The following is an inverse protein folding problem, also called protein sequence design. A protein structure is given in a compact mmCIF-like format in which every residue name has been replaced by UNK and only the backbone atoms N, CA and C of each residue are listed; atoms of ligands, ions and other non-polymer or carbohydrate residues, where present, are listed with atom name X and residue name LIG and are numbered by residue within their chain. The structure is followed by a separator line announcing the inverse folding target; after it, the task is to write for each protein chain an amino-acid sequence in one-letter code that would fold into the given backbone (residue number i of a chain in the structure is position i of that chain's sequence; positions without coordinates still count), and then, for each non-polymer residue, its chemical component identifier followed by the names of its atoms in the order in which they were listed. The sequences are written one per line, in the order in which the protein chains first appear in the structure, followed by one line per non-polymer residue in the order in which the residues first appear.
data_IF_176159755364
#
_entry.id   IF_176159755364
#
_cell.length_a   1.000
_cell.length_b   1.000
_cell.length_c   1.000
_cell.angle_alpha   90.00
_cell.angle_beta   90.00
_cell.angle_gamma   90.00
#
_symmetry.space_group_name_H-M   'P 1'
#
loop_
_entity.id
_entity.type
_entity.pdbx_description
1 polymer ?
#
# COMPACT_ATOMS: atom_id res chain seq x y z
N UNK A 1 19.08 11.66 -2.89
CA UNK A 1 18.54 13.48 -1.65
C UNK A 1 18.73 14.55 -2.28
N UNK A 2 17.84 15.25 -1.12
CA UNK A 2 17.47 14.63 0.00
C UNK A 2 16.60 14.01 -0.57
N UNK A 3 15.78 13.14 0.79
CA UNK A 3 14.41 12.15 0.98
C UNK A 3 13.99 12.27 2.27
N UNK A 4 12.32 11.80 1.86
CA UNK A 4 11.24 11.85 2.43
C UNK A 4 10.75 10.76 3.21
N UNK A 5 11.13 9.77 3.80
CA UNK A 5 10.68 8.67 3.83
C UNK A 5 8.91 8.25 4.14
N UNK A 6 8.57 7.50 4.36
CA UNK A 6 7.01 7.19 5.09
C UNK A 6 6.25 6.19 3.77
N UNK A 7 5.48 5.40 3.55
CA UNK A 7 4.80 4.41 3.02
C UNK A 7 4.29 3.39 3.46
N UNK A 8 3.58 4.10 4.64
CA UNK A 8 2.43 3.63 5.64
C UNK A 8 1.15 4.62 5.71
N UNK A 9 0.78 5.35 4.79
CA UNK A 9 0.24 6.70 5.03
C UNK A 9 -1.28 6.60 4.74
N UNK A 10 -1.86 6.90 5.66
CA UNK A 10 -3.24 7.06 6.13
C UNK A 10 -4.01 8.31 6.37
N UNK A 11 -4.58 9.41 5.64
CA UNK A 11 -4.82 10.34 5.85
C UNK A 11 -6.43 10.68 5.10
N UNK A 12 -6.78 11.72 5.21
CA UNK A 12 -8.48 12.12 4.50
C UNK A 12 -7.66 13.17 3.18
N UNK A 13 -9.06 12.62 2.02
CA UNK A 13 -9.02 13.63 0.88
C UNK A 13 -9.28 14.61 0.93
N UNK A 14 -8.83 15.79 0.61
CA UNK A 14 -8.54 17.36 0.78
C UNK A 14 -9.44 17.52 -1.00
N UNK A 15 -8.61 17.25 -2.02
CA UNK A 15 -9.28 17.29 -3.44
C UNK A 15 -9.24 16.05 -4.26
N UNK A 16 -9.24 16.21 -5.61
CA UNK A 16 -9.55 15.41 -6.18
C UNK A 16 -9.33 15.66 -7.72
N UNK A 17 -8.87 14.87 -8.30
CA UNK A 17 -8.79 15.45 -10.19
C UNK A 17 -10.21 15.60 -10.66
N UNK A 18 -10.43 16.08 -12.23
CA UNK A 18 -11.39 15.65 -12.73
C UNK A 18 -12.41 14.18 -13.21
N UNK A 19 -11.02 13.49 -13.33
CA UNK A 19 -11.51 12.34 -13.56
C UNK A 19 -10.99 10.83 -12.59
N UNK A 20 -11.38 11.87 -11.65
CA UNK A 20 -11.39 10.59 -10.44
C UNK A 20 -12.66 10.82 -9.93
N UNK A 21 -12.82 9.12 -9.71
CA UNK A 21 -14.64 8.86 -9.19
C UNK A 21 -14.08 7.31 -8.22
N UNK A 22 -13.03 7.19 -8.06
CA UNK A 22 -13.23 6.55 -6.59
C UNK A 22 -12.97 6.68 -5.49
N UNK A 23 -12.94 8.56 -5.35
CA UNK A 23 -12.67 9.21 -4.07
C UNK A 23 -13.46 10.31 -4.15
N UNK A 24 -13.27 11.12 -2.94
CA UNK A 24 -14.00 12.35 -2.79
C UNK A 24 -13.49 12.77 -1.38
N UNK A 25 -13.68 14.52 -1.68
CA UNK A 25 -13.28 15.05 -0.50
C UNK A 25 -13.97 14.26 0.87
N UNK A 26 -13.16 14.49 1.61
CA UNK A 26 -13.39 13.84 3.45
C UNK A 26 -13.50 12.05 3.66
N UNK A 27 -13.50 11.52 1.88
CA UNK A 27 -12.94 10.06 2.46
C UNK A 27 -11.63 9.67 3.01
N UNK A 28 -11.60 8.60 3.85
CA UNK A 28 -10.66 8.04 4.90
C UNK A 28 -9.71 7.28 3.54
N UNK A 29 -8.70 7.42 3.46
CA UNK A 29 -7.77 6.88 2.22
C UNK A 29 -6.33 6.48 3.19
N UNK A 30 -5.89 5.31 2.32
CA UNK A 30 -4.71 4.85 2.43
C UNK A 30 -3.54 4.63 1.10
N UNK A 31 -2.20 5.11 1.43
CA UNK A 31 -1.26 4.70 0.27
C UNK A 31 0.09 4.09 0.69
N UNK A 32 0.57 3.07 -0.18
CA UNK A 32 1.47 2.16 0.49
C UNK A 32 2.46 2.45 -0.54
N UNK A 33 2.99 1.34 -0.73
CA UNK A 33 4.76 1.81 -1.10
C UNK A 33 5.03 1.70 -2.23
N UNK A 34 3.84 1.86 -3.34
CA UNK A 34 3.81 1.87 -4.83
C UNK A 34 2.79 3.44 -5.28
N UNK A 35 3.12 4.29 -5.80
CA UNK A 35 2.63 5.41 -6.25
C UNK A 35 2.11 5.40 -7.91
N UNK A 36 3.28 4.10 -8.67
CA UNK A 36 3.31 4.51 -10.09
C UNK A 36 3.80 2.74 -10.85
N UNK A 37 2.94 2.90 -11.70
CA UNK A 37 3.27 1.66 -12.85
C UNK A 37 3.07 1.91 -14.13
N UNK A 38 3.39 1.51 -14.92
CA UNK A 38 3.35 1.16 -16.70
C UNK A 38 2.02 1.13 -17.23
N UNK A 39 1.09 0.74 -16.41
CA UNK A 39 -0.11 0.35 -16.66
C UNK A 39 -0.42 -0.41 -17.96
N UNK A 40 0.57 -1.22 -18.35
CA UNK A 40 0.05 -2.04 -20.02
C UNK A 40 1.00 -3.00 -19.93
N UNK A 41 2.01 -3.33 -18.91
CA UNK A 41 2.13 -4.79 -19.13
C UNK A 41 1.74 -5.52 -18.19
N UNK A 42 1.72 -7.03 -18.16
CA UNK A 42 1.08 -8.70 -18.42
C UNK A 42 0.77 -8.26 -16.53
N UNK A 43 1.82 -7.95 -15.48
CA UNK A 43 1.44 -8.04 -14.38
C UNK A 43 0.23 -6.44 -13.84
N UNK A 44 0.59 -5.29 -14.57
CA UNK A 44 -0.92 -4.13 -14.35
C UNK A 44 -1.52 -4.38 -15.13
N UNK A 45 -1.84 -5.37 -15.84
CA UNK A 45 -3.17 -5.79 -16.59
C UNK A 45 -3.93 -7.07 -15.73
N UNK A 46 -3.14 -7.60 -14.73
CA UNK A 46 -3.70 -8.51 -14.07
C UNK A 46 -3.73 -7.99 -12.23
N UNK A 47 -3.62 -6.95 -11.93
CA UNK A 47 -3.64 -6.43 -10.65
C UNK A 47 -2.63 -6.95 -10.27
N UNK A 48 -1.16 -6.89 -10.17
CA UNK A 48 -0.37 -6.98 -9.95
C UNK A 48 1.10 -5.95 -10.05
N UNK A 49 0.46 -4.65 -9.96
CA UNK A 49 1.64 -3.45 -10.02
C UNK A 49 2.85 -3.59 -9.53
N UNK A 50 3.00 -4.51 -8.20
CA UNK A 50 4.22 -4.73 -7.61
C UNK A 50 5.14 -5.39 -7.86
N UNK A 51 4.52 -6.63 -9.36
CA UNK A 51 5.55 -6.64 -9.93
C UNK A 51 5.76 -6.32 -11.48
N UNK A 52 5.73 -5.35 -11.64
CA UNK A 52 5.99 -4.30 -13.14
C UNK A 52 7.37 -3.82 -12.83
N UNK A 53 8.55 -4.04 -13.81
CA UNK A 53 9.41 -3.49 -13.95
C UNK A 53 9.70 -2.00 -13.90
N UNK A 54 8.86 -1.27 -14.42
CA UNK A 54 8.28 0.17 -14.17
C UNK A 54 7.81 1.02 -13.09
N UNK A 55 7.38 0.23 -11.85
CA UNK A 55 6.65 0.43 -10.68
C UNK A 55 7.51 1.84 -9.71
N UNK A 56 6.96 2.69 -9.38
CA UNK A 56 7.37 3.76 -8.73
C UNK A 56 7.10 3.62 -6.93
N UNK A 57 7.99 3.90 -6.47
CA UNK A 57 8.02 3.86 -5.11
C UNK A 57 7.72 4.71 -5.10
N UNK A 58 7.13 5.12 -3.10
CA UNK A 58 6.51 6.36 -2.61
C UNK A 58 7.01 7.58 -2.08
N UNK A 59 9.03 7.18 -2.14
CA UNK A 59 10.19 8.08 -1.85
C UNK A 59 11.29 7.65 -2.50
N UNK A 60 11.86 8.14 -2.39
CA UNK A 60 13.42 8.03 -3.54
C UNK A 60 13.45 7.45 -4.64
N UNK A 61 12.48 7.83 -5.23
CA UNK A 61 12.15 7.20 -7.01
C UNK A 61 11.72 8.41 -7.28
N UNK A 62 11.86 8.37 -9.20
CA UNK A 62 11.64 9.35 -10.01
C UNK A 62 10.30 9.01 -10.31
N UNK A 63 9.31 10.07 -10.33
CA UNK A 63 7.98 10.14 -10.66
C UNK A 63 7.95 10.17 -12.25
N UNK A 64 6.71 9.96 -12.65
CA UNK A 64 6.34 10.30 -14.36
C UNK A 64 6.47 11.83 -14.92
N UNK A 65 6.69 12.64 -14.12
CA UNK A 65 6.91 14.47 -14.18
C UNK A 65 8.67 14.61 -14.03
N UNK A 66 9.20 13.57 -13.49
CA UNK A 66 10.83 13.86 -13.56
C UNK A 66 10.91 14.12 -11.83
N UNK A 67 9.68 14.67 -11.03
CA UNK A 67 10.64 14.86 -9.59
C UNK A 67 10.74 13.69 -8.90
N UNK A 68 11.13 13.71 -7.92
CA UNK A 68 11.62 13.05 -6.80
C UNK A 68 10.30 12.44 -5.75
N UNK A 69 10.10 11.34 -5.54
CA UNK A 69 8.99 11.05 -5.16
C UNK A 69 9.50 10.96 -3.49
N UNK A 70 8.88 12.01 -2.48
CA UNK A 70 8.81 12.22 -1.26
C UNK A 70 7.33 11.27 -0.62
N UNK A 71 7.61 10.68 0.57
CA UNK A 71 6.96 10.08 1.27
C UNK A 71 6.45 10.41 2.09
N UNK A 72 5.34 9.74 2.82
CA UNK A 72 4.35 10.91 3.90
C UNK A 72 4.91 11.05 5.41
N UNK A 73 6.06 11.13 5.66
CA UNK A 73 6.31 12.48 6.80
C UNK A 73 6.25 13.88 6.47
N UNK A 74 5.53 13.70 5.87
CA UNK A 74 4.74 15.42 5.37
C UNK A 74 3.29 15.55 5.68
N UNK A 75 2.88 16.86 5.83
CA UNK A 75 1.69 17.51 5.93
C UNK A 75 0.68 17.16 4.85
N UNK A 76 1.22 16.60 3.71
CA UNK A 76 0.46 16.39 2.63
C UNK A 76 0.85 15.75 1.94
N UNK A 77 0.29 14.87 1.24
CA UNK A 77 0.95 13.81 -0.47
C UNK A 77 0.00 14.07 -1.63
N UNK A 78 -0.02 13.82 -2.74
CA UNK A 78 -0.78 13.63 -3.67
C UNK A 78 -0.28 12.56 -4.60
N UNK A 79 -1.15 11.16 -5.05
CA UNK A 79 -0.93 9.93 -5.55
C UNK A 79 -2.16 9.82 -6.42
N UNK A 80 -1.51 9.26 -7.53
CA UNK A 80 -2.34 8.56 -8.30
C UNK A 80 -3.54 7.88 -8.13
N UNK A 81 -5.16 8.33 -7.84
CA UNK A 81 -6.41 6.77 -7.58
C UNK A 81 -5.98 5.71 -7.92
N UNK A 82 -5.61 5.35 -8.70
CA UNK A 82 -5.03 3.59 -8.86
C UNK A 82 -4.31 2.73 -7.60
N UNK A 83 -3.21 3.61 -6.68
CA UNK A 83 -2.66 3.59 -5.86
C UNK A 83 -3.10 3.91 -4.67
N UNK A 84 -4.02 4.48 -4.68
CA UNK A 84 -5.29 4.85 -3.19
C UNK A 84 -5.78 3.57 -3.42
N UNK A 85 -6.44 3.13 -1.53
CA UNK A 85 -7.52 2.76 -0.90
C UNK A 85 -8.07 3.09 0.08
N UNK A 86 -9.05 2.88 -0.03
CA UNK A 86 -10.32 3.17 0.67
C UNK A 86 -9.92 2.90 2.29
N UNK A 87 -9.81 3.12 3.63
CA UNK A 87 -9.71 2.33 4.94
C UNK A 87 -11.28 2.24 5.23
N UNK A 88 -11.28 0.75 5.50
CA UNK A 88 -12.58 0.59 5.55
C UNK A 88 -13.10 1.65 6.98
N UNK A 89 -14.81 1.55 6.90
CA UNK A 89 -15.42 2.41 7.75
C UNK A 89 -15.00 1.00 9.47
N UNK A 90 -14.93 2.33 10.49
CA UNK A 90 -14.91 2.27 11.64
C UNK A 90 -13.33 1.69 12.10
N UNK A 91 -12.07 1.26 10.60
CA UNK A 91 -10.90 1.09 11.18
C UNK A 91 -10.03 2.51 11.60
N UNK A 92 -9.87 2.31 13.28
CA UNK A 92 -8.77 3.37 13.16
C UNK A 92 -7.93 3.64 12.29
N UNK A 93 -7.32 4.99 12.20
CA UNK A 93 -6.02 5.25 11.20
C UNK A 93 -4.65 4.71 11.43
N UNK A 94 -4.48 4.64 12.55
CA UNK A 94 -3.28 4.86 13.21
C UNK A 94 -3.04 2.96 12.92
N UNK A 95 -4.42 2.43 13.29
CA UNK A 95 -4.30 0.87 13.05
C UNK A 95 -4.03 0.49 11.33
N UNK A 96 -4.68 1.11 10.76
CA UNK A 96 -4.85 0.86 9.19
C UNK A 96 -3.29 1.07 8.40
N UNK A 97 -2.87 2.29 8.85
CA UNK A 97 -1.46 2.61 8.30
C UNK A 97 -0.12 1.44 8.27
N UNK A 98 -0.18 0.32 9.39
CA UNK A 98 0.83 -0.97 9.15
C UNK A 98 0.22 -2.14 8.46
N UNK A 99 -0.66 -1.89 7.79
CA UNK A 99 -1.49 -3.19 7.18
C UNK A 99 -1.29 -2.68 5.53
N UNK A 100 -0.40 -1.75 4.89
CA UNK A 100 -0.38 -0.99 4.18
C UNK A 100 1.15 -1.35 3.75
N UNK A 101 2.00 -2.06 4.67
CA UNK A 101 3.40 -2.40 4.05
C UNK A 101 3.20 -3.93 4.99
N UNK A 102 3.00 -4.23 5.75
CA UNK A 102 3.67 -4.89 7.07
C UNK A 102 2.52 -6.18 6.69
N UNK A 103 1.01 -5.72 6.64
CA UNK A 103 -0.11 -5.99 6.55
C UNK A 103 -0.16 -7.31 4.95
N UNK A 104 -0.06 -6.36 4.19
CA UNK A 104 -0.21 -6.83 2.41
C UNK A 104 0.76 -7.78 2.46
N UNK A 105 1.97 -7.46 3.18
CA UNK A 105 3.60 -8.40 3.05
C UNK A 105 3.15 -9.87 3.28
N UNK A 106 2.34 -10.12 4.49
CA UNK A 106 2.24 -11.09 4.87
C UNK A 106 0.93 -11.73 4.44
N UNK A 107 -0.45 -10.68 4.16
CA UNK A 107 -1.30 -11.57 3.46
C UNK A 107 -1.37 -12.18 1.77
N UNK A 108 -0.64 -11.67 0.84
CA UNK A 108 0.10 -12.01 -0.07
C UNK A 108 0.21 -13.23 -0.69
N UNK A 109 1.00 -13.62 0.00
CA UNK A 109 1.54 -14.92 -0.28
C UNK A 109 1.26 -16.18 1.03
N UNK A 110 0.46 -15.45 2.16
CA UNK A 110 -1.33 -16.56 2.11
C UNK A 110 -2.03 -16.89 1.46
N UNK A 111 -2.45 -15.88 0.98
CA UNK A 111 -3.62 -15.88 0.10
C UNK A 111 -3.07 -16.40 -1.90
N UNK A 112 -2.01 -16.13 -2.39
CA UNK A 112 -1.63 -16.52 -3.23
C UNK A 112 -1.37 -18.27 -3.32
N UNK A 113 -0.48 -18.80 -2.15
CA UNK A 113 -0.25 -19.81 -1.91
C UNK A 113 -1.61 -20.45 -1.96
N UNK A 114 -2.68 -20.41 -1.31
CA UNK A 114 -3.71 -21.08 -0.88
C UNK A 114 -3.36 -21.54 1.06
N UNK A 115 -3.07 -20.58 1.18
CA UNK A 115 -2.63 -20.98 2.84
C UNK A 115 -3.60 -20.28 4.00
N UNK A 116 -4.41 -19.63 3.26
CA UNK A 116 -5.57 -19.03 3.52
C UNK A 116 -6.72 -19.94 4.15
N UNK A 117 -6.72 -21.23 4.37
CA UNK A 117 -7.26 -21.93 5.13
C UNK A 117 -7.21 -22.83 6.16
N UNK A 118 -8.22 -23.28 6.99
CA UNK A 118 -8.04 -23.44 8.06
C UNK A 118 -7.62 -24.73 8.62
N UNK A 119 -6.94 -24.81 9.73
CA UNK A 119 -6.24 -26.20 10.03
C UNK A 119 -4.66 -26.43 9.39
N UNK A 120 -4.40 -25.67 9.27
CA UNK A 120 -2.43 -25.88 8.88
C UNK A 120 -1.84 -25.34 10.20
N UNK A 121 -0.52 -25.83 9.66
CA UNK A 121 0.71 -25.82 10.62
C UNK A 121 1.37 -24.88 10.37
N UNK A 122 1.92 -23.25 10.65
CA UNK A 122 3.13 -22.85 9.77
C UNK A 122 3.22 -21.79 11.24
N UNK A 123 5.43 -22.18 11.30
CA UNK A 123 5.83 -21.02 11.66
C UNK A 123 6.11 -19.95 10.75
N UNK A 124 5.91 -18.85 11.96
CA UNK A 124 6.91 -17.54 11.95
C UNK A 124 8.57 -17.35 12.20
N UNK A 125 9.02 -16.87 11.60
CA UNK A 125 10.53 -17.00 11.83
C UNK A 125 11.05 -15.60 11.98
N UNK A 126 10.45 -15.10 13.41
CA UNK A 126 11.51 -13.67 13.15
C UNK A 126 9.68 -12.79 13.83
N UNK A 127 10.28 -12.09 14.85
CA UNK A 127 9.23 -11.59 15.85
C UNK A 127 9.18 -9.81 15.42
N UNK A 128 9.57 -9.58 14.43
CA UNK A 128 9.59 -7.87 14.10
C UNK A 128 8.24 -7.46 13.20
N UNK A 129 7.59 -6.28 12.65
CA UNK A 129 6.65 -5.87 12.03
C UNK A 129 5.77 -6.63 11.26
N UNK A 130 6.88 -7.52 10.35
CA UNK A 130 5.92 -8.60 8.93
C UNK A 130 5.79 -9.40 10.34
N UNK A 131 6.77 -10.03 11.80
CA UNK A 131 6.18 -11.29 11.58
C UNK A 131 4.91 -11.21 12.72
N UNK A 132 4.79 -10.09 13.52
CA UNK A 132 3.96 -9.75 14.21
C UNK A 132 2.31 -9.95 13.21
N UNK A 133 2.68 -9.30 12.36
CA UNK A 133 1.34 -9.18 11.26
C UNK A 133 1.06 -11.01 10.86
N UNK A 134 2.38 -11.75 10.28
CA UNK A 134 2.24 -12.78 10.43
C UNK A 134 1.32 -13.83 11.28
N UNK A 135 1.94 -13.77 12.96
CA UNK A 135 1.16 -14.52 13.81
C UNK A 135 -0.64 -13.87 13.55
N UNK A 136 -0.53 -12.56 13.49
CA UNK A 136 -2.39 -11.98 13.39
C UNK A 136 -2.70 -12.59 12.06
N UNK A 137 -1.84 -12.37 10.99
CA UNK A 137 -3.09 -13.00 10.16
C UNK A 137 -3.17 -14.31 9.66
N UNK A 138 -2.47 -15.09 10.35
CA UNK A 138 -2.22 -16.44 9.56
C UNK A 138 -3.20 -17.30 10.82
N UNK A 139 -3.12 -16.74 12.42
CA UNK A 139 -4.57 -17.11 13.22
C UNK A 139 -6.09 -16.53 13.05
N UNK A 140 -6.34 -15.78 12.42
CA UNK A 140 -7.73 -15.23 12.17
C UNK A 140 -8.16 -15.72 11.48
#
# INVERSE_FOLDING_TARGET
YPMVPGHEVVGEVVEVGSDVTKFRAGDVVGVGLLVGCCRNCYPCKTDNEQYCNKKIWSYNDTYTDGKTTQGGFAGALVADQKFVVKIPEGMVPEQAAPLLCAGVTVYSPLKHFGLNVSGLRGGILGLGGVGHMGVKIAKA
#
